data_IF_156693333367
#
_entry.id   IF_156693333367
#
_cell.length_a   1.000
_cell.length_b   1.000
_cell.length_c   1.000
_cell.angle_alpha   90.00
_cell.angle_beta   90.00
_cell.angle_gamma   90.00
#
_symmetry.space_group_name_H-M   'P 1'
#
loop_
_entity.id
_entity.type
_entity.pdbx_description
1 polymer ?
#
# COMPACT_ATOMS: atom_id res chain seq x y z
N UNK A 1 -24.90 -0.57 27.08
CA UNK A 1 -24.87 -0.94 28.22
C UNK A 1 -25.70 0.00 29.23
N UNK A 2 -26.49 -0.55 30.15
CA UNK A 2 -26.98 0.45 31.41
C UNK A 2 -26.57 0.01 32.41
N UNK A 3 -25.82 0.91 33.06
CA UNK A 3 -25.51 0.66 34.55
C UNK A 3 -26.18 1.34 35.74
N UNK A 4 -26.49 0.13 36.51
CA UNK A 4 -27.49 1.28 37.74
C UNK A 4 -26.77 0.74 39.16
N UNK A 5 -26.59 2.08 39.85
CA UNK A 5 -26.51 2.09 41.33
C UNK A 5 -27.95 2.41 42.56
N UNK A 6 -27.44 1.44 43.51
CA UNK A 6 -28.57 1.43 44.32
C UNK A 6 -28.59 1.95 45.94
N UNK A 7 -28.45 2.41 46.82
CA UNK A 7 -28.46 2.62 47.61
C UNK A 7 -28.78 1.76 48.50
N UNK A 8 -30.11 1.05 48.39
CA UNK A 8 -30.83 0.47 49.11
C UNK A 8 -32.34 1.41 49.22
N UNK A 9 -32.39 2.60 48.73
CA UNK A 9 -33.39 3.51 49.20
C UNK A 9 -33.87 4.21 47.94
N UNK A 10 -32.53 4.52 47.27
CA UNK A 10 -32.91 5.40 46.04
C UNK A 10 -31.77 4.68 44.72
N UNK A 11 -32.40 4.26 43.66
CA UNK A 11 -31.47 3.96 42.42
C UNK A 11 -31.49 5.13 41.17
N UNK A 12 -30.28 4.98 40.52
CA UNK A 12 -30.21 5.56 39.62
C UNK A 12 -29.51 5.28 38.89
N UNK A 13 -30.42 5.15 37.48
CA UNK A 13 -29.61 4.50 36.23
C UNK A 13 -29.19 5.73 35.19
N UNK A 14 -28.24 4.80 34.41
CA UNK A 14 -27.42 5.62 33.26
C UNK A 14 -27.00 5.07 32.14
N UNK A 15 -27.20 5.63 31.29
CA UNK A 15 -27.06 4.74 30.04
C UNK A 15 -25.90 4.90 29.28
N UNK A 16 -24.68 4.02 29.24
CA UNK A 16 -23.72 4.30 28.59
C UNK A 16 -23.63 3.51 27.49
N UNK A 17 -23.45 4.42 26.37
CA UNK A 17 -23.15 4.21 24.68
C UNK A 17 -21.44 4.32 24.76
N UNK A 18 -20.97 2.52 24.52
CA UNK A 18 -19.99 2.17 24.19
C UNK A 18 -19.82 2.05 22.67
N UNK A 19 -19.36 3.29 22.25
CA UNK A 19 -19.07 3.15 20.64
C UNK A 19 -17.74 2.35 20.76
N UNK A 20 -17.57 1.05 20.27
CA UNK A 20 -16.33 0.27 19.96
C UNK A 20 -15.97 0.98 18.71
N UNK A 21 -15.03 1.63 18.94
CA UNK A 21 -14.50 2.47 17.34
C UNK A 21 -13.67 1.06 17.04
N UNK A 22 -13.94 0.70 15.75
CA UNK A 22 -13.14 -0.51 14.88
C UNK A 22 -11.97 -0.30 15.15
N UNK A 23 -11.45 -1.07 15.23
CA UNK A 23 -9.74 -0.87 14.79
C UNK A 23 -9.54 -0.65 13.59
N UNK A 24 -8.53 0.17 13.36
CA UNK A 24 -8.37 1.08 11.70
C UNK A 24 -7.82 -0.03 10.66
N UNK A 25 -8.95 -1.07 10.67
CA UNK A 25 -8.17 -2.42 10.04
C UNK A 25 -8.47 -2.42 8.02
N UNK A 26 -8.53 -1.47 7.71
CA UNK A 26 -8.70 -1.00 6.38
C UNK A 26 -7.34 -0.99 5.49
N UNK A 27 -6.59 -0.39 5.52
CA UNK A 27 -5.65 -0.16 5.00
C UNK A 27 -5.01 -0.75 3.78
N UNK A 28 -5.03 -0.65 2.69
CA UNK A 28 -4.97 -1.36 1.11
C UNK A 28 -3.86 -2.16 1.10
N UNK A 29 -3.98 -3.45 0.89
CA UNK A 29 -3.56 -4.95 0.70
C UNK A 29 -2.77 -5.46 -0.25
N UNK A 30 -1.67 -5.28 -0.72
CA UNK A 30 -1.16 -5.68 -1.77
C UNK A 30 -1.31 -7.25 -2.30
N UNK A 31 -1.52 -7.82 -3.06
CA UNK A 31 -2.24 -8.84 -3.53
C UNK A 31 -0.81 -10.29 -3.40
N UNK A 32 0.51 -9.91 -3.61
CA UNK A 32 1.49 -10.57 -3.60
C UNK A 32 2.41 -9.69 -2.40
N UNK A 33 3.29 -10.24 -1.47
CA UNK A 33 4.28 -9.24 -0.58
C UNK A 33 5.47 -9.00 -1.10
N UNK A 34 5.33 -10.04 -2.28
CA UNK A 34 6.87 -8.91 -2.96
C UNK A 34 6.90 -9.94 -4.69
N UNK A 35 7.00 -9.08 -5.28
CA UNK A 35 7.14 -9.02 -6.94
C UNK A 35 8.61 -9.19 -7.49
N UNK A 36 8.91 -10.96 -7.89
CA UNK A 36 10.59 -10.86 -8.47
C UNK A 36 10.22 -11.22 -10.27
N UNK A 37 10.79 -10.51 -10.80
CA UNK A 37 10.37 -9.91 -12.08
C UNK A 37 12.09 -10.24 -12.36
N UNK A 38 11.98 -10.53 -14.04
CA UNK A 38 13.14 -10.86 -13.98
C UNK A 38 12.79 -10.10 -16.08
N UNK A 39 13.81 -8.91 -16.48
CA UNK A 39 13.73 -8.02 -17.31
C UNK A 39 15.36 -8.24 -18.40
N UNK A 40 15.30 -8.35 -19.17
CA UNK A 40 16.20 -7.84 -20.02
C UNK A 40 16.57 -6.44 -20.31
N UNK A 41 18.27 -6.21 -20.12
CA UNK A 41 18.75 -4.86 -20.15
C UNK A 41 18.55 -4.20 -21.82
N UNK A 42 18.64 -4.63 -22.61
CA UNK A 42 17.97 -4.51 -24.25
C UNK A 42 16.69 -4.20 -24.07
N UNK A 43 15.56 -4.05 -22.74
CA UNK A 43 14.39 -3.60 -22.83
C UNK A 43 14.34 -2.32 -23.04
N UNK A 44 13.87 -1.96 -24.14
CA UNK A 44 13.48 -0.14 -24.43
C UNK A 44 13.03 1.00 -23.17
N UNK A 45 13.42 2.30 -22.75
CA UNK A 45 12.89 2.39 -22.26
C UNK A 45 11.25 3.05 -22.63
N UNK A 46 10.31 2.91 -21.37
CA UNK A 46 9.29 3.08 -21.51
C UNK A 46 8.65 1.78 -21.49
N UNK A 47 8.69 0.79 -21.43
CA UNK A 47 8.60 -0.91 -21.39
C UNK A 47 7.96 -0.79 -20.30
N UNK A 48 6.92 -1.61 -19.90
CA UNK A 48 6.19 -2.30 -19.01
C UNK A 48 6.93 -3.17 -17.97
N UNK A 49 7.04 -3.69 -16.88
CA UNK A 49 8.20 -4.77 -16.04
C UNK A 49 7.09 -5.54 -15.62
N UNK A 50 5.67 -4.42 -14.79
CA UNK A 50 4.68 -5.52 -13.68
C UNK A 50 3.89 -4.52 -13.11
N UNK A 51 2.33 -5.05 -13.19
CA UNK A 51 1.70 -4.21 -12.45
C UNK A 51 1.49 -4.71 -11.28
N UNK A 52 1.24 -4.29 -10.19
CA UNK A 52 1.29 -4.57 -8.50
C UNK A 52 -0.16 -4.04 -8.04
N UNK A 53 -0.95 -4.84 -7.58
CA UNK A 53 -2.35 -4.52 -7.44
C UNK A 53 -2.31 -5.02 -5.98
N UNK A 54 -2.83 -3.38 -5.12
CA UNK A 54 -3.47 -3.32 -3.63
C UNK A 54 -5.21 -3.75 -3.98
N UNK A 55 -5.61 -3.72 -2.72
CA UNK A 55 -7.23 -3.62 -2.80
C UNK A 55 -7.61 -3.27 -1.21
N UNK A 56 -7.88 -2.36 -1.26
CA UNK A 56 -8.78 -1.90 -0.18
C UNK A 56 -10.23 -2.24 0.22
N UNK A 57 -10.80 -2.81 1.38
CA UNK A 57 -12.23 -3.45 1.45
C UNK A 57 -13.53 -1.97 1.57
N UNK A 58 -12.49 -1.19 1.05
CA UNK A 58 -13.65 0.13 0.75
C UNK A 58 -13.45 0.37 -0.23
N UNK A 59 -14.73 0.03 -0.99
CA UNK A 59 -15.24 -0.42 -2.40
C UNK A 59 -15.00 1.87 -3.04
N UNK A 60 -15.04 2.88 -2.42
CA UNK A 60 -15.38 4.28 -2.45
C UNK A 60 -13.80 5.15 -2.50
N UNK A 61 -12.58 4.17 -2.19
CA UNK A 61 -11.36 4.73 -2.38
C UNK A 61 -10.53 4.43 -3.07
N UNK A 62 -9.55 5.74 -3.62
CA UNK A 62 -8.89 5.66 -4.99
C UNK A 62 -7.75 5.35 -4.94
N UNK A 63 -7.24 4.25 -4.64
CA UNK A 63 -5.75 3.87 -4.60
C UNK A 63 -4.80 4.79 -5.64
N UNK A 64 -3.37 4.92 -4.44
CA UNK A 64 -3.05 5.97 -5.60
C UNK A 64 -1.41 5.12 -5.54
N UNK A 65 -0.61 4.72 -6.04
CA UNK A 65 0.64 3.86 -5.87
C UNK A 65 1.87 4.85 -6.30
N UNK A 66 2.90 4.41 -5.63
CA UNK A 66 4.00 5.33 -5.60
C UNK A 66 5.38 4.35 -5.12
N UNK A 67 6.38 5.03 -5.88
CA UNK A 67 7.45 4.60 -5.58
C UNK A 67 8.62 5.39 -4.51
N UNK A 68 8.17 4.52 -2.92
CA UNK A 68 8.70 4.59 -1.55
C UNK A 68 10.24 4.85 -1.89
N UNK A 69 10.81 3.88 -1.90
CA UNK A 69 12.40 3.85 -1.51
C UNK A 69 13.03 2.87 -2.80
N UNK A 70 14.31 2.85 -2.59
CA UNK A 70 14.56 1.81 -3.16
C UNK A 70 16.00 2.07 -2.65
N UNK A 71 16.63 -0.08 -2.41
CA UNK A 71 17.88 0.00 -1.51
C UNK A 71 19.13 0.90 -2.30
N UNK A 72 18.96 1.06 -3.89
CA UNK A 72 19.87 2.07 -4.25
C UNK A 72 18.99 3.59 -4.55
N UNK A 73 19.65 4.41 -4.24
CA UNK A 73 18.39 5.55 -5.05
C UNK A 73 18.92 6.07 -6.39
N UNK A 74 19.40 5.50 -7.45
CA UNK A 74 19.57 5.39 -8.63
C UNK A 74 18.47 4.90 -9.13
N UNK A 75 18.08 4.01 -8.97
CA UNK A 75 17.12 2.99 -9.62
C UNK A 75 16.08 3.61 -9.13
N UNK A 76 15.66 4.45 -8.69
CA UNK A 76 14.15 5.41 -9.11
C UNK A 76 14.26 6.26 -9.76
N UNK A 77 15.33 6.54 -9.99
CA UNK A 77 15.54 7.71 -11.44
C UNK A 77 14.80 6.12 -12.74
N UNK A 78 15.53 5.26 -13.04
CA UNK A 78 15.39 3.75 -13.89
C UNK A 78 13.96 3.45 -14.02
N UNK A 79 13.14 3.45 -12.69
CA UNK A 79 11.87 3.15 -12.88
C UNK A 79 11.38 4.40 -12.37
N UNK A 80 9.16 4.28 -13.18
CA UNK A 80 8.44 4.94 -12.99
C UNK A 80 7.15 3.67 -12.29
N UNK A 81 6.38 4.61 -11.69
CA UNK A 81 4.60 3.85 -11.62
C UNK A 81 4.06 4.66 -12.06
N UNK A 82 2.84 4.06 -12.56
CA UNK A 82 1.74 4.57 -13.17
C UNK A 82 0.73 4.88 -11.25
N UNK A 83 0.72 5.76 -10.67
CA UNK A 83 -0.29 6.35 -9.48
C UNK A 83 -1.81 5.54 -9.63
N UNK A 84 -2.34 5.38 -10.90
CA UNK A 84 -3.41 4.58 -11.06
C UNK A 84 -3.72 3.61 -11.32
N UNK A 85 -2.95 2.96 -12.11
CA UNK A 85 -2.78 1.21 -12.19
C UNK A 85 -1.79 0.21 -11.15
N UNK A 86 -1.04 1.20 -11.28
CA UNK A 86 0.12 0.30 -10.49
C UNK A 86 1.22 -0.23 -11.14
N UNK A 87 1.16 -0.03 -12.49
CA UNK A 87 1.58 -0.08 -13.10
C UNK A 87 3.29 0.12 -13.36
N UNK A 88 4.28 -0.41 -12.54
CA UNK A 88 5.90 -0.07 -13.11
C UNK A 88 6.31 -0.33 -14.62
N UNK A 89 7.10 0.68 -14.79
CA UNK A 89 7.85 1.04 -16.38
C UNK A 89 8.96 1.05 -16.32
N UNK A 90 10.16 1.10 -16.85
CA UNK A 90 11.92 1.97 -17.45
C UNK A 90 11.32 2.73 -18.14
N UNK A 91 12.19 3.93 -17.01
CA UNK A 91 12.29 5.07 -17.53
C UNK A 91 13.47 5.24 -18.56
N UNK A 92 14.78 4.48 -18.32
CA UNK A 92 15.68 4.42 -18.89
C UNK A 92 16.43 3.28 -19.74
N UNK A 93 17.39 3.40 -19.96
CA UNK A 93 17.89 1.87 -20.59
C UNK A 93 19.11 1.30 -19.09
N UNK A 94 18.24 -0.21 -19.10
CA UNK A 94 19.00 -0.94 -17.89
C UNK A 94 20.63 -1.37 -18.45
N UNK A 95 21.76 -1.60 -17.32
CA UNK A 95 22.55 -2.14 -17.64
C UNK A 95 23.24 -3.19 -16.84
N UNK A 96 23.06 -4.31 -16.78
CA UNK A 96 23.22 -5.44 -15.69
C UNK A 96 24.62 -5.22 -15.47
N UNK A 97 25.46 -5.11 -16.04
CA UNK A 97 27.36 -5.06 -15.68
C UNK A 97 26.93 -3.94 -14.39
N UNK A 98 26.70 -2.68 -14.52
CA UNK A 98 26.54 -1.59 -13.78
C UNK A 98 25.35 -2.21 -12.47
N UNK A 99 24.43 -3.03 -12.71
CA UNK A 99 23.39 -3.44 -11.46
C UNK A 99 23.05 -4.42 -12.03
N UNK A 100 23.06 -5.60 -11.58
CA UNK A 100 21.93 -6.86 -12.13
C UNK A 100 21.18 -7.03 -10.93
N UNK A 101 20.37 -6.07 -10.06
CA UNK A 101 19.58 -5.74 -9.44
C UNK A 101 18.72 -4.97 -8.75
N UNK A 102 17.60 -4.57 -8.87
CA UNK A 102 17.02 -3.18 -8.60
C UNK A 102 16.33 -3.59 -7.31
N UNK A 103 15.78 -2.98 -6.68
CA UNK A 103 14.75 -3.53 -5.28
C UNK A 103 14.32 -2.39 -4.68
N UNK A 104 13.00 -2.07 -4.90
CA UNK A 104 11.93 -1.09 -5.04
C UNK A 104 11.38 -1.20 -3.88
N UNK A 105 10.85 -0.41 -3.20
CA UNK A 105 9.59 -0.56 -2.07
C UNK A 105 8.36 0.38 -2.50
N UNK A 106 7.28 -0.25 -3.24
CA UNK A 106 5.91 0.56 -3.38
C UNK A 106 5.31 0.58 -2.18
N UNK A 107 4.58 1.56 -2.50
CA UNK A 107 3.92 2.28 -1.47
C UNK A 107 2.37 2.53 -2.02
N UNK A 108 1.47 2.19 -1.37
CA UNK A 108 0.11 2.19 -1.38
C UNK A 108 -0.76 3.49 -0.84
N UNK A 109 -1.19 4.44 -0.95
CA UNK A 109 -2.49 5.34 0.05
C UNK A 109 -3.91 5.29 -0.77
N UNK A 110 -4.59 5.62 0.05
CA UNK A 110 -6.24 6.27 -0.45
C UNK A 110 -6.21 7.64 -0.84
#
# INVERSE_FOLDING_TARGET
MTVEVTDGTNSAATQVHITVLDNNDNAPVFSQPTYDITISEDTPPETEVVQVLASDRDEHHRLTYSLHSAIDPSSLRLFRIDPSTGTVYTTERLDHEARAQHILTVMVRE
#
